data_IF_756312438737
#
_entry.id   IF_756312438737
#
_cell.length_a   1.000
_cell.length_b   1.000
_cell.length_c   1.000
_cell.angle_alpha   90.00
_cell.angle_beta   90.00
_cell.angle_gamma   90.00
#
_symmetry.space_group_name_H-M   'P 1'
#
loop_
_entity.id
_entity.type
_entity.pdbx_description
1 polymer ?
#
# COMPACT_ATOMS: atom_id res chain seq x y z
N UNK A 1 -8.28 5.35 77.19
CA UNK A 1 -6.77 5.32 77.59
C UNK A 1 -5.88 4.40 77.18
N UNK A 2 -4.83 4.83 76.44
CA UNK A 2 -3.56 3.91 76.40
C UNK A 2 -3.77 2.34 75.64
N UNK A 3 -3.73 2.10 74.43
CA UNK A 3 -3.92 0.60 73.42
C UNK A 3 -2.29 1.57 73.15
N UNK A 4 -0.99 1.07 73.78
CA UNK A 4 -0.27 0.49 73.33
C UNK A 4 0.37 -0.66 73.56
N UNK A 5 1.25 -1.31 72.74
CA UNK A 5 2.31 -2.15 72.69
C UNK A 5 1.57 -3.86 72.22
N UNK A 6 1.03 -3.61 71.24
CA UNK A 6 1.44 -4.97 70.04
C UNK A 6 1.69 -4.62 68.91
N UNK A 7 3.02 -5.49 68.50
CA UNK A 7 3.28 -5.54 67.23
C UNK A 7 4.62 -4.51 66.69
N UNK A 8 5.37 -5.74 67.20
CA UNK A 8 7.01 -5.41 66.04
C UNK A 8 6.25 -4.98 64.59
N UNK A 9 7.68 -3.99 64.25
CA UNK A 9 7.26 -3.11 62.83
C UNK A 9 8.47 -4.06 62.50
N UNK A 10 8.48 -4.73 61.33
CA UNK A 10 9.27 -5.52 60.67
C UNK A 10 9.89 -3.77 59.55
N UNK A 11 11.29 -3.65 59.64
CA UNK A 11 11.91 -3.01 58.82
C UNK A 11 11.56 -2.57 57.50
N UNK A 12 11.59 -1.64 57.06
CA UNK A 12 11.37 -1.25 55.43
C UNK A 12 12.30 -2.41 54.36
N UNK A 13 11.58 -2.94 53.87
CA UNK A 13 12.25 -3.92 52.70
C UNK A 13 12.88 -2.48 51.72
N UNK A 14 14.44 -2.12 51.55
CA UNK A 14 15.40 -1.14 50.35
C UNK A 14 14.41 -1.28 48.93
N UNK A 15 13.97 -0.08 49.26
CA UNK A 15 13.53 0.31 47.71
C UNK A 15 15.04 0.80 47.25
N UNK A 16 15.36 -0.44 46.22
CA UNK A 16 16.34 -0.06 45.09
C UNK A 16 16.13 -0.70 44.02
N UNK A 17 16.06 0.01 42.69
CA UNK A 17 16.25 -0.17 41.66
C UNK A 17 14.82 -0.63 41.28
N UNK A 18 13.71 0.69 40.71
CA UNK A 18 13.19 0.77 39.71
C UNK A 18 14.63 1.37 38.14
N UNK A 19 14.06 -0.25 37.80
CA UNK A 19 15.20 -0.12 36.49
C UNK A 19 14.20 1.05 35.50
N UNK A 20 15.01 2.03 35.57
CA UNK A 20 14.48 3.23 34.71
C UNK A 20 15.05 2.36 33.17
N UNK A 21 13.55 2.28 32.28
CA UNK A 21 13.42 1.71 31.26
C UNK A 21 14.01 2.92 30.43
N UNK A 22 15.40 2.74 30.38
CA UNK A 22 16.00 4.23 29.55
C UNK A 22 15.86 3.82 28.41
N UNK A 23 14.54 5.32 28.07
CA UNK A 23 13.97 5.45 26.50
C UNK A 23 14.67 5.57 26.13
N UNK A 24 16.13 5.54 25.61
CA UNK A 24 16.74 5.18 24.59
C UNK A 24 17.16 4.17 23.38
N UNK A 25 16.37 3.52 23.58
CA UNK A 25 16.39 2.33 22.44
C UNK A 25 14.93 2.24 21.13
N UNK A 26 14.48 3.98 21.33
CA UNK A 26 13.97 4.82 20.65
C UNK A 26 14.25 5.67 19.08
N UNK A 27 15.45 5.48 19.23
CA UNK A 27 15.86 6.67 18.42
C UNK A 27 17.20 5.88 17.43
N UNK A 28 17.07 4.80 16.89
CA UNK A 28 18.26 4.61 15.55
C UNK A 28 17.78 4.99 14.25
N UNK A 29 16.81 5.61 13.43
CA UNK A 29 16.49 5.37 12.26
C UNK A 29 17.19 5.53 11.07
N UNK A 30 18.50 6.22 11.35
CA UNK A 30 19.34 6.38 10.35
C UNK A 30 20.75 5.93 9.77
N UNK A 31 21.20 4.70 10.81
CA UNK A 31 22.20 4.11 10.32
C UNK A 31 21.73 2.95 9.24
N UNK A 32 20.63 2.78 9.51
CA UNK A 32 20.21 0.97 8.82
C UNK A 32 19.86 1.58 7.19
N UNK A 33 19.51 2.67 7.34
CA UNK A 33 18.73 3.04 5.19
C UNK A 33 20.11 2.96 4.88
N UNK A 34 21.04 3.24 4.68
CA UNK A 34 22.69 3.08 4.24
C UNK A 34 22.62 1.65 3.12
N UNK A 35 21.82 0.62 4.23
CA UNK A 35 22.57 -0.54 3.49
C UNK A 35 21.15 -1.18 2.89
N UNK A 36 20.24 -0.55 3.29
CA UNK A 36 18.65 -0.74 2.67
C UNK A 36 18.78 -0.14 1.26
N UNK A 37 19.18 0.83 0.77
CA UNK A 37 19.13 1.48 -0.41
C UNK A 37 20.03 0.31 -1.51
N UNK A 38 21.12 0.49 -1.22
CA UNK A 38 22.05 -0.56 -1.68
C UNK A 38 21.60 -1.64 -1.96
N UNK A 39 20.83 -2.49 -1.52
CA UNK A 39 19.94 -4.26 -1.78
C UNK A 39 19.36 -3.62 -2.45
N UNK A 40 18.17 -2.71 -2.19
CA UNK A 40 17.19 -2.04 -3.05
C UNK A 40 17.32 -1.76 -4.88
N UNK A 41 18.56 -1.14 -4.84
CA UNK A 41 18.79 -1.03 -5.98
C UNK A 41 19.34 -2.60 -6.89
N UNK A 42 19.72 -3.16 -6.02
CA UNK A 42 20.52 -4.05 -6.88
C UNK A 42 19.37 -5.57 -7.18
N UNK A 43 18.71 -5.32 -6.17
CA UNK A 43 17.25 -6.47 -6.07
C UNK A 43 16.59 -5.75 -7.62
N UNK A 44 16.44 -4.87 -7.46
CA UNK A 44 15.51 -3.61 -8.79
C UNK A 44 16.04 -3.80 -9.90
N UNK A 45 17.54 -3.84 -10.24
CA UNK A 45 18.36 -3.86 -10.99
C UNK A 45 18.87 -5.29 -11.58
N UNK A 46 18.55 -6.06 -10.49
CA UNK A 46 18.83 -7.18 -11.38
C UNK A 46 16.92 -8.12 -11.57
N UNK A 47 16.19 -7.59 -11.10
CA UNK A 47 15.06 -7.66 -11.65
C UNK A 47 14.80 -7.03 -12.79
N UNK A 48 14.99 -6.25 -13.38
CA UNK A 48 14.81 -5.43 -14.65
C UNK A 48 15.81 -5.91 -15.22
N UNK A 49 17.24 -6.42 -15.36
CA UNK A 49 17.82 -7.57 -16.21
C UNK A 49 17.40 -9.04 -16.07
N UNK A 50 17.12 -9.17 -15.33
CA UNK A 50 15.91 -10.74 -15.48
C UNK A 50 14.85 -10.60 -16.13
N UNK A 51 14.49 -9.64 -16.30
CA UNK A 51 12.96 -9.53 -17.11
C UNK A 51 13.40 -9.54 -18.06
N UNK A 52 14.44 -8.58 -18.51
CA UNK A 52 15.08 -8.47 -19.93
C UNK A 52 15.44 -9.75 -20.70
N UNK A 53 16.25 -10.54 -19.88
CA UNK A 53 16.95 -11.63 -20.05
C UNK A 53 16.11 -12.68 -20.23
N UNK A 54 15.09 -13.23 -19.85
CA UNK A 54 14.01 -13.89 -19.74
C UNK A 54 13.21 -13.97 -20.41
N UNK A 55 12.92 -12.57 -20.53
CA UNK A 55 11.84 -12.24 -21.60
C UNK A 55 12.07 -12.93 -23.10
N UNK A 56 11.01 -13.92 -23.29
CA UNK A 56 11.60 -14.36 -24.93
C UNK A 56 11.59 -13.44 -26.14
N UNK A 57 11.19 -13.85 -27.42
CA UNK A 57 11.20 -13.20 -28.45
C UNK A 57 10.16 -12.50 -28.43
N UNK A 58 10.62 -11.25 -29.23
CA UNK A 58 10.15 -9.51 -28.56
C UNK A 58 8.71 -9.53 -28.93
N UNK A 59 8.05 -10.77 -30.22
CA UNK A 59 6.50 -10.73 -30.58
C UNK A 59 5.73 -11.14 -28.88
N UNK A 60 6.11 -11.96 -27.88
CA UNK A 60 5.76 -12.19 -26.38
C UNK A 60 5.59 -10.74 -26.09
N UNK A 61 6.66 -9.90 -26.05
CA UNK A 61 6.72 -8.68 -25.13
C UNK A 61 5.56 -7.68 -26.04
N UNK A 62 5.44 -7.87 -27.21
CA UNK A 62 4.39 -6.85 -27.96
C UNK A 62 3.00 -7.37 -27.58
N UNK A 63 3.06 -9.05 -27.75
CA UNK A 63 1.48 -9.19 -27.53
C UNK A 63 1.13 -8.91 -26.11
N UNK A 64 1.66 -9.14 -25.17
CA UNK A 64 1.68 -8.53 -23.73
C UNK A 64 1.45 -7.35 -23.58
N UNK A 65 1.99 -6.32 -24.09
CA UNK A 65 1.64 -5.15 -23.97
C UNK A 65 0.29 -4.69 -24.55
N UNK A 66 0.01 -5.07 -25.99
CA UNK A 66 -0.85 -5.34 -26.45
C UNK A 66 -2.17 -5.16 -25.99
N UNK A 67 -2.29 -6.63 -25.18
CA UNK A 67 -3.47 -6.92 -24.44
C UNK A 67 -3.50 -6.39 -23.29
N UNK A 68 -2.84 -5.70 -22.46
CA UNK A 68 -2.85 -4.67 -21.61
C UNK A 68 -3.82 -3.49 -22.29
N UNK A 69 -2.91 -2.73 -23.43
CA UNK A 69 -3.59 -1.44 -23.79
C UNK A 69 -4.62 -1.59 -24.34
N UNK A 70 -5.07 -3.08 -24.69
CA UNK A 70 -6.50 -3.15 -25.65
C UNK A 70 -7.76 -3.08 -24.32
N UNK A 71 -7.12 -3.63 -23.42
CA UNK A 71 -8.30 -3.61 -22.09
C UNK A 71 -8.21 -2.65 -21.13
N UNK A 72 -7.41 -1.84 -21.14
CA UNK A 72 -7.17 -0.62 -20.01
C UNK A 72 -7.83 0.66 -20.93
N UNK A 73 -7.34 0.71 -22.08
CA UNK A 73 -8.17 2.38 -22.97
C UNK A 73 -9.44 2.04 -22.61
N UNK A 74 -10.08 1.24 -23.00
CA UNK A 74 -11.63 1.50 -22.89
C UNK A 74 -12.23 1.69 -21.20
N UNK A 75 -11.74 1.50 -20.26
CA UNK A 75 -11.53 1.22 -18.68
C UNK A 75 -11.43 2.61 -18.83
N UNK A 76 -9.97 3.55 -19.02
CA UNK A 76 -9.45 4.80 -18.64
C UNK A 76 -9.93 5.41 -19.69
N UNK A 77 -11.00 5.50 -20.70
CA UNK A 77 -11.63 6.32 -21.75
C UNK A 77 -12.96 6.71 -20.48
N UNK A 78 -13.75 5.45 -20.16
CA UNK A 78 -14.73 5.76 -19.56
C UNK A 78 -15.09 6.67 -18.50
N UNK A 79 -13.13 6.54 -17.72
CA UNK A 79 -13.20 7.64 -16.58
C UNK A 79 -13.18 8.62 -16.55
N UNK A 80 -12.04 8.98 -17.85
CA UNK A 80 -12.22 10.40 -18.55
C UNK A 80 -13.59 10.81 -19.03
N UNK A 81 -14.31 10.09 -19.43
CA UNK A 81 -15.85 10.61 -19.46
C UNK A 81 -16.63 11.01 -18.48
N UNK A 82 -16.34 10.12 -17.61
CA UNK A 82 -17.33 10.21 -15.93
C UNK A 82 -16.60 11.76 -15.48
N UNK A 83 -15.10 11.85 -15.73
CA UNK A 83 -14.92 13.15 -14.97
C UNK A 83 -15.22 14.39 -16.13
N UNK A 84 -15.31 14.81 -17.47
CA UNK A 84 -15.63 15.40 -18.18
C UNK A 84 -16.92 16.03 -17.75
N UNK A 85 -18.19 14.55 -18.01
CA UNK A 85 -19.39 14.77 -17.30
C UNK A 85 -20.02 15.57 -16.49
N UNK A 86 -18.63 15.51 -15.19
CA UNK A 86 -19.32 16.09 -13.64
C UNK A 86 -18.50 17.35 -13.85
N UNK A 87 -17.44 17.76 -15.03
CA UNK A 87 -16.73 19.10 -14.55
C UNK A 87 -17.84 20.09 -16.03
N UNK A 88 -18.57 19.47 -16.94
CA UNK A 88 -19.34 20.20 -17.78
C UNK A 88 -20.76 20.31 -17.00
N UNK A 89 -21.40 19.62 -15.90
CA UNK A 89 -23.27 19.50 -15.37
C UNK A 89 -22.47 19.69 -13.72
N UNK A 90 -21.70 21.22 -13.34
CA UNK A 90 -21.77 21.44 -11.96
C UNK A 90 -22.90 21.50 -11.35
N UNK A 91 -24.22 20.97 -11.74
CA UNK A 91 -25.33 21.75 -11.04
C UNK A 91 -25.78 20.18 -9.97
N UNK A 92 -25.01 18.83 -10.33
CA UNK A 92 -24.85 17.69 -9.58
C UNK A 92 -24.61 18.08 -7.86
N UNK A 93 -25.44 17.17 -6.88
CA UNK A 93 -24.71 17.26 -5.98
C UNK A 93 -23.16 16.12 -5.61
N UNK A 94 -22.60 17.05 -4.54
CA UNK A 94 -21.27 16.13 -4.34
C UNK A 94 -21.47 14.35 -3.85
N UNK A 95 -22.89 14.26 -3.04
CA UNK A 95 -23.31 13.03 -3.02
C UNK A 95 -23.54 12.23 -4.32
N UNK A 96 -24.25 12.51 -5.28
CA UNK A 96 -24.48 11.69 -6.58
C UNK A 96 -23.12 11.58 -6.93
N UNK A 97 -22.18 12.48 -7.13
CA UNK A 97 -20.98 12.22 -7.61
C UNK A 97 -20.22 10.92 -7.44
N UNK A 98 -20.12 11.54 -5.94
CA UNK A 98 -19.62 9.75 -5.42
C UNK A 98 -20.17 8.94 -5.86
N UNK A 99 -21.79 8.60 -5.57
CA UNK A 99 -22.04 7.51 -6.20
C UNK A 99 -21.98 7.12 -7.22
N UNK A 100 -21.77 7.67 -7.76
CA UNK A 100 -21.20 7.55 -9.51
C UNK A 100 -19.84 7.37 -9.83
N UNK A 101 -19.09 7.29 -9.08
CA UNK A 101 -17.26 7.14 -9.24
C UNK A 101 -17.75 5.74 -8.14
N UNK A 102 -18.48 5.40 -7.17
CA UNK A 102 -18.30 4.21 -6.83
C UNK A 102 -18.85 3.40 -7.36
N UNK A 103 -19.98 3.50 -7.89
CA UNK A 103 -20.50 2.73 -9.03
C UNK A 103 -19.59 2.49 -10.52
N UNK A 104 -18.84 3.02 -10.80
CA UNK A 104 -17.77 3.07 -11.73
C UNK A 104 -16.46 2.10 -11.24
N UNK A 105 -15.49 2.33 -9.70
CA UNK A 105 -15.20 1.85 -9.29
C UNK A 105 -15.15 0.27 -9.35
N UNK A 106 -16.87 -0.01 -8.72
CA UNK A 106 -16.97 -1.75 -8.13
C UNK A 106 -17.44 -2.35 -9.93
N UNK A 107 -17.80 -1.29 -10.92
CA UNK A 107 -17.85 -2.19 -12.39
C UNK A 107 -16.62 -2.52 -12.95
N UNK A 108 -15.36 -2.10 -12.37
CA UNK A 108 -13.89 -1.96 -13.27
C UNK A 108 -12.95 -2.93 -12.41
N UNK A 109 -13.19 -2.78 -11.13
CA UNK A 109 -12.16 -3.92 -9.87
C UNK A 109 -12.32 -4.61 -10.23
N UNK A 110 -13.14 -6.09 -10.46
CA UNK A 110 -12.91 -7.09 -10.54
C UNK A 110 -12.20 -7.32 -12.20
N UNK A 111 -12.48 -6.20 -13.23
CA UNK A 111 -11.97 -6.79 -14.38
C UNK A 111 -10.99 -6.62 -14.62
N UNK A 112 -9.92 -5.00 -13.83
CA UNK A 112 -8.87 -5.02 -14.17
C UNK A 112 -8.08 -5.37 -12.93
N UNK A 113 -8.57 -6.36 -11.84
CA UNK A 113 -8.04 -7.31 -11.51
C UNK A 113 -7.40 -8.25 -12.31
N UNK A 114 -8.93 -8.95 -12.68
CA UNK A 114 -8.02 -9.83 -13.50
C UNK A 114 -7.13 -9.80 -15.07
N UNK A 115 -7.03 -8.61 -15.46
CA UNK A 115 -6.31 -7.81 -16.47
C UNK A 115 -4.83 -8.34 -16.06
N UNK A 116 -5.07 -7.30 -15.18
CA UNK A 116 -3.53 -7.68 -13.92
C UNK A 116 -3.24 -8.81 -13.58
N UNK A 117 -3.80 -10.03 -12.85
CA UNK A 117 -3.54 -11.43 -12.57
C UNK A 117 -2.95 -12.04 -14.01
N UNK A 118 -3.97 -12.26 -15.04
CA UNK A 118 -3.47 -12.26 -16.44
C UNK A 118 -2.48 -12.30 -16.81
N UNK A 119 -1.48 -11.29 -16.58
CA UNK A 119 0.20 -10.39 -17.17
C UNK A 119 0.69 -10.87 -16.43
N UNK A 120 0.50 -11.57 -14.83
CA UNK A 120 1.38 -12.08 -14.29
C UNK A 120 2.78 -11.06 -13.98
N UNK A 121 3.47 -11.21 -13.23
CA UNK A 121 4.92 -11.07 -12.99
C UNK A 121 4.87 -9.68 -12.48
N UNK A 122 5.32 -8.59 -13.59
CA UNK A 122 5.92 -6.99 -13.15
C UNK A 122 4.74 -6.38 -12.59
N UNK A 123 3.19 -6.73 -13.93
CA UNK A 123 2.13 -6.06 -13.09
C UNK A 123 1.29 -6.61 -12.11
N UNK A 124 2.08 -7.55 -11.43
CA UNK A 124 1.02 -7.70 -10.01
C UNK A 124 2.16 -7.00 -8.85
N UNK A 125 3.36 -6.82 -9.24
CA UNK A 125 4.15 -5.85 -8.28
C UNK A 125 3.67 -4.70 -8.39
N UNK A 126 3.33 -3.93 -9.67
CA UNK A 126 2.81 -3.08 -9.74
C UNK A 126 1.36 -2.92 -9.36
N UNK A 127 0.56 -4.04 -9.06
CA UNK A 127 -0.28 -3.72 -7.87
C UNK A 127 -0.59 -3.92 -6.65
N UNK A 128 0.64 -4.60 -6.23
CA UNK A 128 0.95 -4.44 -5.06
C UNK A 128 1.54 -3.16 -4.22
N UNK A 129 2.43 -2.72 -5.32
CA UNK A 129 3.06 -1.38 -4.53
C UNK A 129 2.03 -0.02 -4.60
N UNK A 130 0.94 -0.20 -6.23
CA UNK A 130 -0.23 0.39 -5.48
C UNK A 130 -1.05 0.86 -4.47
N UNK A 131 -1.22 -0.76 -3.89
CA UNK A 131 -2.25 -1.20 -2.84
C UNK A 131 -1.25 -0.73 -1.57
N UNK A 132 0.26 0.15 -1.42
CA UNK A 132 0.73 0.74 -0.61
C UNK A 132 0.55 1.92 -0.66
N UNK A 133 -0.70 2.51 -1.24
CA UNK A 133 -1.03 3.87 -1.32
C UNK A 133 -2.45 4.13 -1.33
N UNK A 134 -3.42 4.04 -0.61
CA UNK A 134 -4.17 4.24 0.23
C UNK A 134 -5.03 5.97 -0.38
N UNK A 135 -4.14 6.57 -0.40
CA UNK A 135 -4.50 7.83 -0.82
C UNK A 135 -4.70 8.55 -2.39
N UNK A 136 -4.02 7.41 -3.12
CA UNK A 136 -4.52 7.35 -4.57
C UNK A 136 -5.51 6.19 -5.02
N UNK A 137 -5.46 5.08 -4.28
CA UNK A 137 -6.02 3.78 -4.96
C UNK A 137 -7.57 3.88 -4.10
N UNK A 138 -8.72 3.78 -4.72
CA UNK A 138 -9.87 3.72 -4.65
C UNK A 138 -10.59 2.44 -3.79
N UNK A 139 -10.84 2.87 -2.17
CA UNK A 139 -11.35 1.49 -1.45
C UNK A 139 -11.42 0.58 -1.91
N UNK A 140 -12.19 0.66 -2.95
CA UNK A 140 -13.09 -0.96 -3.33
C UNK A 140 -11.73 -1.56 -4.21
N UNK A 141 -10.35 -0.96 -4.92
CA UNK A 141 -9.68 -1.83 -5.29
C UNK A 141 -8.41 -2.33 -4.18
N UNK A 142 -8.66 -1.37 -3.18
CA UNK A 142 -7.48 -1.75 -2.52
C UNK A 142 -8.23 -3.31 -1.11
N UNK A 143 -9.87 -3.31 -0.99
CA UNK A 143 -9.93 -4.52 -0.78
C UNK A 143 -10.01 -5.92 -1.69
N UNK A 144 -9.41 -5.46 -2.51
CA UNK A 144 -9.10 -6.74 -3.80
C UNK A 144 -7.85 -7.22 -3.67
N UNK A 145 -7.02 -6.15 -3.51
CA UNK A 145 -5.38 -6.77 -3.67
C UNK A 145 -4.76 -6.92 -2.79
#
# INVERSE_FOLDING_TARGET
MLLRRLLAVPKPLNFRLRRSLSVSSIIQPIRLIKYTFGTTIFTGLGFISYTVYESGPEWEKFRRTSYFWSHMIPVYLHYRYQQMYFQFFPTKTPAEEQQAWLSLHNKYCDYVMNVVLHQRGVYIKLGQIASTRPDIIPKTYLKKF
#
